data_IF_970626196680
#
_entry.id   IF_970626196680
#
_cell.length_a   1.000
_cell.length_b   1.000
_cell.length_c   1.000
_cell.angle_alpha   90.00
_cell.angle_beta   90.00
_cell.angle_gamma   90.00
#
_symmetry.space_group_name_H-M   'P 1'
#
loop_
_entity.id
_entity.type
_entity.pdbx_description
1 polymer ?
#
# COMPACT_ATOMS: atom_id res chain seq x y z
N UNK A 1 -13.56 1.02 32.96
CA UNK A 1 -12.99 1.31 31.82
C UNK A 1 -13.59 2.10 30.76
N UNK A 2 -12.85 3.55 30.81
CA UNK A 2 -13.96 4.28 29.83
C UNK A 2 -13.61 4.07 27.89
N UNK A 3 -14.69 4.23 27.76
CA UNK A 3 -14.44 3.86 26.19
C UNK A 3 -14.34 5.06 25.82
N UNK A 4 -12.89 5.78 25.23
CA UNK A 4 -13.25 7.00 24.68
C UNK A 4 -13.97 7.00 23.41
N UNK A 5 -14.56 8.29 23.00
CA UNK A 5 -15.31 8.64 22.31
C UNK A 5 -14.56 9.27 21.01
N UNK A 6 -14.59 8.55 19.40
CA UNK A 6 -14.23 9.10 18.54
C UNK A 6 -14.51 10.42 18.60
N UNK A 7 -13.95 11.71 18.07
CA UNK A 7 -14.53 12.83 17.90
C UNK A 7 -14.03 13.23 16.20
N UNK A 8 -15.50 13.44 15.56
CA UNK A 8 -15.11 13.63 13.98
C UNK A 8 -14.39 15.31 14.01
N UNK A 9 -13.72 15.07 12.91
CA UNK A 9 -13.13 16.70 12.77
C UNK A 9 -13.80 17.46 11.64
N UNK A 10 -14.26 18.35 12.45
CA UNK A 10 -15.66 19.43 11.29
C UNK A 10 -14.35 20.00 10.49
N UNK A 11 -15.10 20.04 9.34
CA UNK A 11 -14.57 20.69 8.32
C UNK A 11 -15.12 22.29 8.47
N UNK A 12 -14.04 23.49 8.40
CA UNK A 12 -14.91 24.76 8.22
C UNK A 12 -14.95 25.38 6.85
N UNK A 13 -16.34 25.53 6.16
CA UNK A 13 -16.62 26.53 5.32
C UNK A 13 -16.14 27.48 5.37
N UNK A 14 -15.12 28.28 4.54
CA UNK A 14 -14.93 29.51 4.44
C UNK A 14 -15.61 30.13 3.23
N UNK A 15 -16.50 30.70 3.27
CA UNK A 15 -17.21 31.17 2.02
C UNK A 15 -16.59 32.54 1.28
N UNK A 16 -16.02 32.92 0.72
CA UNK A 16 -15.79 34.33 0.39
C UNK A 16 -16.18 34.56 -1.36
N UNK A 17 -16.92 34.70 -1.63
CA UNK A 17 -17.72 35.26 -3.26
C UNK A 17 -16.57 36.94 -3.44
N UNK A 18 -15.63 36.90 -4.49
CA UNK A 18 -15.14 37.88 -4.84
C UNK A 18 -15.26 37.73 -6.77
N UNK A 19 -16.52 38.64 -7.23
CA UNK A 19 -16.62 38.70 -8.56
C UNK A 19 -15.52 39.25 -9.06
N UNK A 20 -14.61 38.95 -9.64
CA UNK A 20 -13.59 39.69 -10.70
C UNK A 20 -13.33 39.30 -12.23
N UNK A 21 -13.43 40.11 -13.48
CA UNK A 21 -13.43 39.37 -14.63
C UNK A 21 -12.29 38.49 -15.02
N UNK A 22 -12.77 37.41 -15.85
CA UNK A 22 -12.62 36.32 -17.08
C UNK A 22 -11.24 36.06 -16.89
N UNK A 23 -10.53 35.07 -16.64
CA UNK A 23 -9.52 34.04 -17.03
C UNK A 23 -10.23 32.85 -16.54
N UNK A 24 -10.69 31.93 -17.29
CA UNK A 24 -11.10 30.60 -17.25
C UNK A 24 -9.53 30.05 -16.91
N UNK A 25 -9.46 30.33 -15.46
CA UNK A 25 -8.16 29.79 -14.83
C UNK A 25 -8.78 28.03 -14.23
N UNK A 26 -8.34 27.46 -14.87
CA UNK A 26 -7.69 26.08 -15.39
C UNK A 26 -8.41 25.94 -13.36
N UNK A 27 -9.24 24.69 -12.90
CA UNK A 27 -9.01 24.33 -11.83
C UNK A 27 -7.78 23.49 -11.90
N UNK A 28 -6.75 23.50 -11.76
CA UNK A 28 -5.47 22.79 -11.32
C UNK A 28 -5.80 22.22 -10.29
N UNK A 29 -6.30 21.13 -10.29
CA UNK A 29 -6.41 20.52 -9.38
C UNK A 29 -4.85 20.03 -8.41
N UNK A 30 -4.61 20.98 -7.44
CA UNK A 30 -3.47 21.42 -6.89
C UNK A 30 -2.93 19.78 -6.42
N UNK A 31 -1.59 19.75 -6.94
CA UNK A 31 -1.02 18.42 -6.25
C UNK A 31 -0.96 18.74 -4.82
N UNK A 32 -1.08 18.89 -3.86
CA UNK A 32 -0.94 18.60 -2.67
C UNK A 32 0.63 17.79 -1.90
N UNK A 33 1.40 18.05 -2.05
CA UNK A 33 2.57 17.07 -1.69
C UNK A 33 2.36 16.31 -0.80
N UNK A 34 1.46 16.62 0.73
CA UNK A 34 1.18 15.93 1.69
C UNK A 34 0.16 14.79 1.20
N UNK A 35 -0.71 14.96 -0.03
CA UNK A 35 -0.96 13.39 -0.59
C UNK A 35 -0.45 12.41 -1.13
N UNK A 36 0.52 12.83 -1.60
CA UNK A 36 1.14 12.28 -2.79
C UNK A 36 2.12 11.09 -1.67
N UNK A 37 2.08 9.88 -2.72
CA UNK A 37 2.66 8.20 -2.17
C UNK A 37 4.02 8.30 -2.92
N UNK A 38 5.49 8.46 -2.99
CA UNK A 38 6.53 8.28 -3.75
C UNK A 38 6.53 6.79 -3.76
N UNK A 39 6.96 6.57 -4.90
CA UNK A 39 7.56 5.11 -5.33
C UNK A 39 8.06 4.52 -4.19
N UNK A 40 9.35 5.14 -3.63
CA UNK A 40 10.63 4.78 -2.65
C UNK A 40 9.98 4.28 -1.48
N UNK A 41 8.87 5.52 -1.42
CA UNK A 41 8.12 4.96 0.06
C UNK A 41 7.26 3.74 0.11
N UNK A 42 6.93 3.75 -0.97
CA UNK A 42 6.27 2.21 -1.04
C UNK A 42 7.57 0.71 -1.61
N UNK A 43 8.93 1.22 -1.75
CA UNK A 43 9.72 0.18 -1.94
C UNK A 43 10.54 0.21 -0.43
N UNK A 44 9.85 0.65 0.08
CA UNK A 44 10.78 0.84 1.89
C UNK A 44 9.19 -0.23 2.60
N UNK A 45 8.25 -0.37 1.94
CA UNK A 45 7.21 -0.99 2.68
C UNK A 45 7.55 -2.83 3.30
N UNK A 46 7.10 -2.69 4.30
CA UNK A 46 7.57 -4.55 4.44
C UNK A 46 6.25 -5.17 4.30
N UNK A 47 6.25 -6.14 4.08
CA UNK A 47 5.19 -7.52 3.59
C UNK A 47 4.73 -7.94 4.83
N UNK A 48 3.51 -8.22 5.46
CA UNK A 48 2.93 -9.06 6.56
C UNK A 48 2.25 -10.44 6.04
N UNK A 49 2.55 -11.68 6.38
CA UNK A 49 1.02 -12.51 6.30
C UNK A 49 0.44 -12.34 7.70
N UNK A 50 -1.21 -12.36 7.64
CA UNK A 50 -2.30 -12.50 8.24
C UNK A 50 -2.97 -13.88 8.18
N UNK A 51 -2.99 -14.44 9.19
CA UNK A 51 -3.79 -16.00 9.19
C UNK A 51 -5.05 -15.66 9.08
N UNK A 52 -5.44 -15.33 8.18
CA UNK A 52 -6.88 -15.04 7.41
C UNK A 52 -7.41 -15.83 6.33
N UNK A 53 -8.70 -16.33 5.98
CA UNK A 53 -8.84 -16.72 5.23
C UNK A 53 -9.06 -16.09 3.61
N UNK A 54 -8.88 -16.41 2.75
CA UNK A 54 -9.53 -15.76 1.56
C UNK A 54 -11.15 -15.33 1.02
N UNK A 55 -12.25 -16.06 2.13
CA UNK A 55 -13.27 -16.01 2.31
C UNK A 55 -13.59 -14.73 3.84
N UNK A 56 -12.63 -14.18 4.44
CA UNK A 56 -12.69 -13.27 5.38
C UNK A 56 -13.28 -12.40 5.47
N UNK A 57 -14.65 -11.64 5.59
CA UNK A 57 -15.69 -10.46 5.76
C UNK A 57 -14.45 -9.37 5.69
N UNK A 58 -13.19 -9.40 6.40
CA UNK A 58 -12.62 -8.12 6.75
C UNK A 58 -11.39 -8.06 5.29
N UNK A 59 -11.02 -9.24 4.89
CA UNK A 59 -10.00 -9.42 3.73
C UNK A 59 -10.61 -8.98 2.25
N UNK A 60 -12.13 -9.40 2.35
CA UNK A 60 -13.30 -9.19 1.20
C UNK A 60 -13.42 -7.58 1.22
N UNK A 61 -13.61 -7.29 2.27
CA UNK A 61 -13.90 -5.74 2.30
C UNK A 61 -13.33 -5.09 1.51
N UNK A 62 -12.28 -5.07 1.13
CA UNK A 62 -10.99 -4.87 0.95
C UNK A 62 -10.59 -3.33 1.53
N UNK A 63 -10.52 -3.26 2.83
CA UNK A 63 -10.58 -2.25 3.59
C UNK A 63 -9.02 -1.81 4.11
N UNK A 64 -8.13 -0.72 4.24
CA UNK A 64 -6.75 -1.00 4.20
C UNK A 64 -6.52 -0.99 5.78
N UNK A 65 -5.47 -1.76 6.69
CA UNK A 65 -5.19 -1.86 7.74
C UNK A 65 -4.39 -0.73 8.64
N UNK A 66 -4.88 0.37 9.57
CA UNK A 66 -4.42 1.07 10.25
C UNK A 66 -3.34 1.21 11.43
N UNK A 67 -2.75 -0.26 11.23
CA UNK A 67 -2.02 -0.45 12.55
C UNK A 67 -1.56 -1.61 11.95
N UNK A 68 -0.32 -1.44 12.28
CA UNK A 68 0.82 -3.00 12.40
C UNK A 68 0.79 -3.99 13.72
N UNK A 69 -0.02 -5.42 13.80
CA UNK A 69 -0.23 -5.87 14.40
C UNK A 69 1.23 -6.50 15.07
N UNK A 70 1.12 -6.41 16.38
CA UNK A 70 2.79 -7.41 17.19
C UNK A 70 2.70 -9.16 16.79
N UNK A 71 1.39 -9.56 15.88
CA UNK A 71 1.61 -10.77 16.10
C UNK A 71 1.65 -11.27 14.29
N UNK A 72 1.38 -10.31 13.50
CA UNK A 72 1.75 -10.57 12.11
C UNK A 72 3.47 -10.87 12.14
N UNK A 73 3.56 -11.88 11.03
CA UNK A 73 4.73 -12.02 10.32
C UNK A 73 5.29 -11.81 9.47
N UNK A 74 6.25 -10.97 9.20
CA UNK A 74 6.91 -10.47 7.99
C UNK A 74 7.61 -11.60 7.29
N UNK A 75 7.12 -11.45 5.99
CA UNK A 75 7.21 -12.40 5.07
C UNK A 75 8.09 -12.07 3.87
N UNK A 76 8.22 -10.43 3.63
CA UNK A 76 9.30 -10.41 2.72
C UNK A 76 9.24 -8.53 3.06
N UNK A 77 9.55 -8.02 1.65
CA UNK A 77 9.46 -6.37 1.50
C UNK A 77 9.42 -6.02 -0.18
N UNK A 78 9.21 -5.10 0.00
CA UNK A 78 8.89 -4.48 -1.28
C UNK A 78 9.97 -4.18 -2.34
N UNK A 79 10.09 -4.65 -3.52
CA UNK A 79 10.98 -4.33 -4.35
C UNK A 79 11.07 -3.05 -5.45
N UNK A 80 9.98 -2.98 -5.85
CA UNK A 80 9.47 -2.50 -7.14
C UNK A 80 7.81 -2.15 -7.36
N UNK A 81 7.59 -0.92 -8.14
CA UNK A 81 6.03 -1.17 -8.49
C UNK A 81 5.72 -1.32 -9.93
N UNK A 82 4.95 -2.27 -10.26
CA UNK A 82 4.44 -2.42 -11.59
C UNK A 82 3.36 -1.59 -12.26
N UNK A 83 3.41 -0.84 -13.01
CA UNK A 83 2.66 0.08 -13.65
C UNK A 83 2.06 -0.91 -15.37
N UNK A 84 0.79 -0.84 -15.57
CA UNK A 84 0.47 -0.85 -16.79
C UNK A 84 0.64 0.31 -17.65
N UNK A 85 0.78 -0.19 -19.57
CA UNK A 85 0.62 1.06 -20.34
C UNK A 85 0.13 2.74 -20.07
N UNK A 86 -1.19 2.34 -18.77
CA UNK A 86 -1.94 3.69 -18.94
C UNK A 86 -0.91 4.25 -17.55
N UNK A 87 0.02 3.62 -17.04
CA UNK A 87 0.33 4.32 -16.11
C UNK A 87 -0.22 4.01 -14.66
N UNK A 88 -1.11 2.47 -14.67
CA UNK A 88 -1.85 2.87 -12.99
C UNK A 88 -1.11 1.70 -12.60
N UNK A 89 -0.88 1.28 -11.34
CA UNK A 89 -0.17 0.03 -10.55
C UNK A 89 -1.07 -0.66 -10.69
N UNK A 90 -0.78 -2.02 -10.81
CA UNK A 90 -1.31 -3.51 -11.25
C UNK A 90 -0.67 -4.38 -10.19
N UNK A 91 0.84 -4.04 -9.90
CA UNK A 91 1.18 -5.31 -8.60
C UNK A 91 2.42 -4.70 -8.23
N UNK A 92 3.37 -5.30 -7.26
CA UNK A 92 4.35 -4.94 -6.69
C UNK A 92 5.45 -6.16 -7.06
N UNK A 93 6.67 -5.84 -7.12
CA UNK A 93 7.62 -6.90 -7.30
C UNK A 93 7.93 -7.03 -5.58
N UNK A 94 7.75 -8.47 -4.72
CA UNK A 94 8.32 -8.44 -3.98
C UNK A 94 9.20 -9.36 -3.52
N UNK A 95 10.30 -9.13 -2.55
CA UNK A 95 11.30 -9.97 -2.36
C UNK A 95 10.87 -11.16 -1.32
N UNK A 96 10.52 -12.33 -1.14
CA UNK A 96 10.08 -13.51 -0.49
C UNK A 96 10.99 -14.01 0.28
N UNK A 97 10.97 -13.89 1.83
CA UNK A 97 12.36 -15.21 2.40
C UNK A 97 13.19 -14.00 2.55
N UNK A 98 14.28 -15.72 2.54
CA UNK A 98 15.71 -14.81 3.28
C UNK A 98 16.22 -14.09 5.05
N UNK A 99 17.18 -15.05 5.02
CA UNK A 99 17.78 -14.77 6.18
C UNK A 99 19.36 -13.52 5.82
N UNK A 100 19.41 -12.32 5.81
CA UNK A 100 20.47 -12.06 5.24
C UNK A 100 20.83 -11.96 3.86
N UNK A 101 20.01 -11.79 2.70
CA UNK A 101 19.27 -11.54 1.27
C UNK A 101 20.33 -12.88 0.81
N UNK A 102 20.12 -14.06 1.46
CA UNK A 102 20.33 -15.21 0.66
C UNK A 102 18.91 -16.16 0.89
N UNK A 103 18.73 -16.88 -1.08
CA UNK A 103 17.69 -17.36 -0.93
C UNK A 103 16.34 -16.83 -0.89
N UNK A 104 16.26 -15.46 -1.02
CA UNK A 104 15.23 -14.42 -1.43
C UNK A 104 14.66 -14.64 -2.72
N UNK A 105 13.97 -14.28 -2.67
CA UNK A 105 12.85 -14.29 -4.33
C UNK A 105 12.34 -13.20 -4.71
N UNK A 106 12.50 -13.11 -6.11
CA UNK A 106 11.29 -11.89 -6.47
C UNK A 106 10.13 -12.54 -6.75
N UNK A 107 8.97 -12.18 -6.50
CA UNK A 107 7.87 -12.52 -7.07
C UNK A 107 6.61 -11.38 -7.52
N UNK A 108 6.06 -11.42 -8.29
CA UNK A 108 5.05 -10.15 -8.73
C UNK A 108 3.67 -10.66 -7.57
N UNK A 109 3.40 -9.69 -6.60
CA UNK A 109 1.97 -10.00 -6.23
C UNK A 109 0.79 -8.54 -6.68
N UNK A 110 0.17 -9.35 -7.49
CA UNK A 110 -1.49 -8.55 -8.02
C UNK A 110 -1.83 -7.57 -6.49
N UNK A 111 -2.22 -6.45 -7.08
CA UNK A 111 -2.90 -5.17 -6.22
C UNK A 111 -4.36 -5.74 -4.92
N UNK A 112 -4.46 -7.40 -6.18
CA UNK A 112 -5.86 -7.53 -5.20
C UNK A 112 -5.43 -9.02 -4.09
N UNK A 113 -4.17 -9.25 -4.38
CA UNK A 113 -3.72 -10.10 -3.33
C UNK A 113 -2.60 -9.39 -1.83
N UNK A 114 -2.49 -7.74 -2.12
CA UNK A 114 -2.11 -7.11 -1.40
C UNK A 114 -2.69 -6.34 -0.78
N UNK A 115 -2.71 -5.76 0.60
CA UNK A 115 -4.05 -4.67 1.22
C UNK A 115 -2.35 -3.81 1.95
N UNK A 116 -3.20 -2.29 1.79
CA UNK A 116 -2.39 -1.39 2.63
C UNK A 116 -2.34 -1.56 4.06
N UNK A 117 -1.05 -1.63 4.55
CA UNK A 117 -0.91 -1.09 6.18
C UNK A 117 -0.40 -0.26 6.26
N UNK A 118 -0.79 1.06 7.01
CA UNK A 118 -0.54 2.22 7.25
C UNK A 118 0.23 2.01 8.75
N UNK A 119 1.23 2.05 8.87
CA UNK A 119 2.37 2.14 10.14
C UNK A 119 1.76 3.58 11.02
N UNK A 120 2.73 3.73 12.18
CA UNK A 120 3.16 4.79 13.14
C UNK A 120 4.01 5.75 12.45
N UNK A 121 3.96 6.99 11.91
CA UNK A 121 4.83 7.70 10.63
C UNK A 121 4.28 7.03 9.22
N UNK A 122 5.05 7.87 8.45
CA UNK A 122 4.54 7.83 6.80
C UNK A 122 5.00 6.23 6.10
N UNK A 123 5.18 5.67 7.04
CA UNK A 123 5.37 4.15 6.64
C UNK A 123 4.37 3.24 5.91
N UNK A 124 4.23 3.40 4.64
CA UNK A 124 3.51 2.17 3.78
C UNK A 124 3.90 1.40 4.05
N UNK A 125 3.33 0.19 4.75
CA UNK A 125 3.56 -1.50 4.61
C UNK A 125 2.32 -2.10 4.27
N UNK A 126 2.43 -3.27 4.03
CA UNK A 126 1.62 -4.27 3.25
C UNK A 126 1.48 -5.58 3.71
N UNK A 127 -0.09 -6.31 3.66
CA UNK A 127 -0.39 -7.25 4.26
C UNK A 127 -0.91 -8.07 2.94
N UNK A 128 -0.69 -9.67 3.01
CA UNK A 128 -1.26 -10.40 2.23
C UNK A 128 -1.85 -11.78 2.94
N UNK A 129 -2.81 -12.14 2.47
CA UNK A 129 -3.37 -13.53 2.90
C UNK A 129 -2.78 -14.91 2.55
N UNK A 130 -1.74 -14.30 2.29
CA UNK A 130 -0.99 -15.56 1.19
C UNK A 130 0.21 -15.99 2.65
N UNK A 131 0.16 -17.52 2.79
CA UNK A 131 1.12 -17.90 3.67
C UNK A 131 3.12 -17.36 2.77
N UNK A 132 4.00 -18.14 3.75
CA UNK A 132 5.22 -17.32 3.27
C UNK A 132 5.61 -18.73 2.22
N UNK A 133 5.05 -19.87 2.68
CA UNK A 133 5.14 -20.99 1.77
C UNK A 133 4.29 -21.08 0.46
N UNK A 134 3.23 -20.32 0.31
CA UNK A 134 2.28 -20.24 -0.89
C UNK A 134 3.03 -18.69 -1.55
N UNK A 135 3.89 -17.80 -0.89
CA UNK A 135 4.32 -16.70 -1.96
C UNK A 135 5.86 -17.63 -2.74
N UNK A 136 6.55 -18.28 -1.53
CA UNK A 136 7.48 -19.07 -2.34
C UNK A 136 7.13 -20.19 -3.14
N UNK A 137 6.04 -20.15 -3.85
CA UNK A 137 5.31 -21.01 -4.91
C UNK A 137 5.29 -20.36 -5.64
N UNK A 138 4.67 -19.23 -6.30
CA UNK A 138 4.84 -18.27 -6.87
C UNK A 138 6.07 -18.29 -8.07
N UNK A 139 5.57 -17.89 -9.61
CA UNK A 139 6.66 -17.69 -10.22
C UNK A 139 7.59 -16.64 -10.28
N UNK A 140 8.69 -17.01 -9.98
CA UNK A 140 9.59 -16.25 -9.98
C UNK A 140 10.21 -15.04 -10.60
N UNK A 141 10.53 -13.95 -10.53
CA UNK A 141 10.68 -13.20 -11.32
C UNK A 141 12.59 -12.87 -11.39
N UNK A 142 12.80 -13.04 -12.62
CA UNK A 142 14.37 -13.11 -12.76
C UNK A 142 14.72 -11.25 -13.00
N UNK A 143 15.79 -11.06 -12.21
CA UNK A 143 15.99 -9.48 -12.61
C UNK A 143 16.58 -9.16 -13.41
N UNK A 144 16.97 -10.03 -14.82
CA UNK A 144 17.23 -9.72 -15.99
C UNK A 144 16.05 -9.75 -17.10
N UNK A 145 15.09 -9.61 -16.74
CA UNK A 145 13.79 -9.44 -17.47
C UNK A 145 13.52 -7.71 -18.05
N UNK A 146 14.38 -7.37 -17.13
CA UNK A 146 13.92 -5.55 -17.12
C UNK A 146 14.90 -4.49 -18.32
N UNK A 147 15.97 -5.87 -18.32
CA UNK A 147 17.33 -5.35 -19.20
C UNK A 147 16.87 -5.50 -21.22
#
# INVERSE_FOLDING_TARGET
>A
MTNSIMTPRAFALASAIAIGSASVGFAQSQLVPEQLISAEQIEDGAIYALEVTKDDPTWLSGESYTTIEAGWKKVGDISDVLLDQDGQMVAVLAEIGGFLDIGDRDVILPLDQVRFAVGEGKDYNYVTNLTEEELKNLPEVEEDIWD
#
